data_IF_753274355781
#
_entry.id   IF_753274355781
#
_cell.length_a   1.000
_cell.length_b   1.000
_cell.length_c   1.000
_cell.angle_alpha   90.00
_cell.angle_beta   90.00
_cell.angle_gamma   90.00
#
_symmetry.space_group_name_H-M   'P 1'
#
loop_
_entity.id
_entity.type
_entity.pdbx_description
1 polymer ?
#
# COMPACT_ATOMS: atom_id res chain seq x y z
N UNK A 1 10.74 3.62 -22.06
CA UNK A 1 9.45 4.89 -21.01
C UNK A 1 9.71 4.65 -19.54
N UNK A 2 10.03 5.84 -18.98
CA UNK A 2 10.11 6.33 -17.43
C UNK A 2 8.65 6.38 -17.22
N UNK A 3 8.41 5.56 -16.07
CA UNK A 3 7.27 4.99 -15.00
C UNK A 3 7.08 6.69 -14.28
N UNK A 4 8.17 7.50 -14.33
CA UNK A 4 7.93 8.88 -13.57
C UNK A 4 7.05 10.11 -14.84
N UNK A 5 7.11 9.80 -16.19
CA UNK A 5 6.87 10.21 -17.18
C UNK A 5 5.21 10.01 -17.33
N UNK A 6 4.94 8.42 -17.13
CA UNK A 6 3.76 8.48 -16.99
C UNK A 6 2.66 8.94 -15.83
N UNK A 7 3.20 9.38 -14.65
CA UNK A 7 2.72 9.24 -13.43
C UNK A 7 2.42 11.18 -13.52
N UNK A 8 3.60 11.79 -13.82
CA UNK A 8 3.35 13.61 -14.14
C UNK A 8 2.51 13.63 -15.21
N UNK A 9 2.23 13.07 -16.11
CA UNK A 9 1.10 12.87 -17.17
C UNK A 9 -0.29 12.61 -16.58
N UNK A 10 -0.45 11.92 -15.90
CA UNK A 10 -1.66 11.54 -15.10
C UNK A 10 -1.81 12.67 -14.05
N UNK A 11 -0.92 13.00 -13.12
CA UNK A 11 -1.69 14.08 -12.38
C UNK A 11 -1.44 15.80 -12.75
N UNK A 12 -0.20 16.40 -13.60
CA UNK A 12 -0.29 17.19 -13.73
C UNK A 12 -1.21 17.93 -14.88
N UNK A 13 -1.91 18.59 -14.71
CA UNK A 13 -2.04 19.64 -15.75
C UNK A 13 -0.86 20.43 -15.48
N UNK A 14 -0.33 20.75 -16.80
CA UNK A 14 0.73 21.78 -17.17
C UNK A 14 0.18 22.92 -17.10
N UNK A 15 0.33 23.78 -15.75
CA UNK A 15 -0.18 25.83 -15.79
C UNK A 15 0.91 26.10 -16.87
N UNK A 16 -0.25 27.07 -17.91
CA UNK A 16 0.30 27.65 -18.81
C UNK A 16 1.62 28.49 -18.19
N UNK A 17 2.54 28.29 -18.57
CA UNK A 17 3.84 29.31 -18.18
C UNK A 17 3.47 30.54 -18.97
N UNK A 18 2.79 31.13 -19.76
CA UNK A 18 2.06 32.69 -20.66
C UNK A 18 2.00 33.45 -18.93
N UNK A 19 2.72 34.26 -19.59
CA UNK A 19 2.16 35.71 -18.61
C UNK A 19 1.41 35.80 -18.52
N UNK A 20 0.51 37.04 -17.38
CA UNK A 20 -0.82 37.27 -17.65
C UNK A 20 -1.21 37.94 -18.47
N UNK A 21 -2.65 37.72 -18.93
CA UNK A 21 -3.19 38.25 -19.99
C UNK A 21 -3.18 39.46 -20.47
N UNK A 22 -2.49 40.39 -20.74
CA UNK A 22 -2.67 41.98 -20.82
C UNK A 22 -3.92 42.44 -21.77
N UNK A 23 -5.05 42.90 -21.58
CA UNK A 23 -5.60 43.25 -22.24
C UNK A 23 -5.53 44.39 -23.10
N UNK A 24 -4.88 45.60 -22.81
CA UNK A 24 -4.29 46.38 -24.01
C UNK A 24 -3.00 46.23 -24.95
N UNK A 25 -2.76 45.34 -24.73
CA UNK A 25 -1.80 44.93 -26.11
C UNK A 25 -2.67 43.74 -26.51
N UNK A 26 -3.62 43.42 -26.31
CA UNK A 26 -4.84 42.50 -27.47
C UNK A 26 -4.78 42.79 -28.78
N UNK A 27 -4.13 42.07 -29.77
CA UNK A 27 -4.52 42.43 -31.12
C UNK A 27 -5.60 42.56 -31.48
N UNK A 28 -6.85 41.55 -30.82
CA UNK A 28 -8.26 41.68 -31.31
C UNK A 28 -9.13 42.20 -29.76
N UNK A 29 -9.30 42.99 -29.91
CA UNK A 29 -9.77 43.86 -28.77
C UNK A 29 -11.78 43.48 -28.97
N UNK A 30 -11.83 43.29 -27.75
CA UNK A 30 -13.20 42.84 -27.63
C UNK A 30 -13.99 43.91 -28.07
N UNK A 31 -15.20 43.69 -29.16
CA UNK A 31 -16.03 44.43 -29.56
C UNK A 31 -17.42 44.86 -28.45
N UNK A 32 -17.39 44.04 -27.43
CA UNK A 32 -18.69 44.53 -26.10
C UNK A 32 -17.48 43.77 -24.94
N UNK A 33 -18.05 45.32 -24.14
CA UNK A 33 -17.13 44.91 -22.67
C UNK A 33 -18.06 43.53 -22.01
N UNK A 34 -17.32 42.74 -21.58
CA UNK A 34 -18.00 42.19 -20.63
C UNK A 34 -17.46 42.32 -19.22
N UNK A 35 -18.55 42.16 -18.18
CA UNK A 35 -19.51 41.98 -17.98
C UNK A 35 -20.44 42.72 -18.81
N UNK A 36 -21.82 42.42 -19.35
CA UNK A 36 -22.74 43.20 -19.47
C UNK A 36 -23.15 43.62 -18.56
N UNK A 37 -23.75 45.12 -17.94
CA UNK A 37 -24.90 45.57 -16.59
C UNK A 37 -25.93 44.84 -16.86
N UNK A 38 -26.07 44.26 -15.54
CA UNK A 38 -27.29 42.87 -15.36
C UNK A 38 -28.51 43.85 -15.24
N UNK A 39 -28.65 44.83 -14.52
CA UNK A 39 -29.58 45.82 -14.24
C UNK A 39 -30.36 46.43 -15.55
N UNK A 40 -29.52 47.04 -16.77
CA UNK A 40 -30.25 47.26 -17.64
C UNK A 40 -30.81 46.22 -18.54
N UNK A 41 -30.77 44.99 -18.15
CA UNK A 41 -31.31 43.84 -19.22
C UNK A 41 -32.71 43.92 -19.02
N UNK A 42 -33.63 43.39 -19.67
CA UNK A 42 -34.96 42.60 -19.65
C UNK A 42 -34.57 41.22 -18.40
N UNK A 43 -35.87 41.13 -17.71
CA UNK A 43 -36.09 40.12 -16.59
C UNK A 43 -36.23 38.84 -17.60
N UNK A 44 -36.12 38.24 -18.54
CA UNK A 44 -36.34 36.96 -19.64
C UNK A 44 -34.57 36.87 -19.53
N UNK A 45 -34.16 38.06 -20.03
CA UNK A 45 -32.67 37.97 -20.44
C UNK A 45 -31.77 37.48 -18.93
N UNK A 46 -31.86 38.25 -17.98
CA UNK A 46 -31.66 37.83 -16.62
C UNK A 46 -31.69 36.58 -15.94
N UNK A 47 -32.81 36.37 -16.29
CA UNK A 47 -33.33 34.81 -16.01
C UNK A 47 -32.58 33.92 -16.66
N UNK A 48 -32.10 34.04 -18.15
CA UNK A 48 -31.21 33.22 -18.82
C UNK A 48 -29.62 33.20 -18.61
N UNK A 49 -28.83 34.44 -18.18
CA UNK A 49 -27.99 34.08 -17.82
C UNK A 49 -27.51 33.65 -16.59
N UNK A 50 -28.60 33.89 -15.37
CA UNK A 50 -28.85 33.16 -14.66
C UNK A 50 -28.79 31.94 -14.28
N UNK A 51 -29.35 31.20 -14.83
CA UNK A 51 -29.70 30.18 -15.48
C UNK A 51 -28.57 29.24 -16.08
N UNK A 52 -27.99 30.11 -16.74
CA UNK A 52 -26.74 29.69 -17.04
C UNK A 52 -25.64 29.34 -16.57
N UNK A 53 -25.03 30.58 -15.26
CA UNK A 53 -24.35 30.65 -14.37
C UNK A 53 -24.38 29.91 -13.47
N UNK A 54 -25.35 29.59 -12.87
CA UNK A 54 -25.92 28.48 -12.14
C UNK A 54 -25.35 26.84 -12.39
N UNK A 55 -25.74 26.91 -13.30
CA UNK A 55 -25.46 25.44 -14.73
C UNK A 55 -23.64 25.42 -14.46
N UNK A 56 -22.91 26.67 -14.93
CA UNK A 56 -21.46 26.46 -15.10
C UNK A 56 -21.18 26.48 -13.95
N UNK A 57 -21.17 27.39 -12.26
CA UNK A 57 -20.75 26.79 -11.23
C UNK A 57 -21.00 25.76 -10.80
N UNK A 58 -22.17 25.33 -11.27
CA UNK A 58 -22.20 23.47 -10.30
C UNK A 58 -21.11 22.62 -11.43
N UNK A 59 -20.76 23.02 -12.52
CA UNK A 59 -19.93 22.10 -13.33
C UNK A 59 -18.37 22.54 -12.68
N UNK A 60 -17.98 23.78 -12.26
CA UNK A 60 -17.13 24.12 -11.52
C UNK A 60 -16.84 23.42 -10.47
N UNK A 61 -18.14 23.66 -9.67
CA UNK A 61 -17.69 22.79 -8.64
C UNK A 61 -17.31 21.53 -8.61
N UNK A 62 -17.82 20.83 -9.53
CA UNK A 62 -17.50 19.35 -9.19
C UNK A 62 -16.39 19.31 -9.40
N UNK A 63 -15.54 18.75 -8.33
CA UNK A 63 -13.76 18.35 -8.30
C UNK A 63 -13.68 16.83 -8.86
N UNK A 64 -13.40 16.83 -10.36
CA UNK A 64 -13.18 15.48 -10.21
C UNK A 64 -11.57 14.49 -9.78
N UNK A 65 -11.18 15.71 -9.32
CA UNK A 65 -9.74 14.72 -8.79
C UNK A 65 -9.59 14.26 -7.03
N UNK A 66 -10.62 15.18 -6.57
CA UNK A 66 -11.37 14.83 -5.14
C UNK A 66 -11.70 13.84 -5.38
N UNK A 67 -12.68 13.70 -6.10
CA UNK A 67 -13.51 12.17 -6.05
C UNK A 67 -12.84 11.05 -7.01
N UNK A 68 -11.56 11.70 -7.49
CA UNK A 68 -10.68 10.21 -7.65
C UNK A 68 -9.62 9.65 -6.38
N UNK A 69 -9.32 10.45 -5.71
CA UNK A 69 -8.50 10.61 -4.63
C UNK A 69 -9.53 9.31 -3.21
N UNK A 70 -10.59 9.98 -3.27
CA UNK A 70 -11.49 9.74 -2.50
C UNK A 70 -11.82 8.28 -2.62
N UNK A 71 -12.10 7.80 -3.72
CA UNK A 71 -12.40 6.37 -4.41
C UNK A 71 -10.80 5.56 -4.18
N UNK A 72 -10.51 6.36 -4.11
CA UNK A 72 -8.55 5.09 -4.35
C UNK A 72 -8.66 4.73 -2.63
N UNK A 73 -9.11 6.56 -2.09
CA UNK A 73 -8.40 6.02 -0.30
C UNK A 73 -9.57 4.86 -0.07
N UNK A 74 -11.38 5.14 -0.66
CA UNK A 74 -12.29 3.72 -0.20
C UNK A 74 -11.81 2.51 -0.28
N UNK A 75 -11.08 2.07 -1.33
CA UNK A 75 -10.81 0.97 -1.71
C UNK A 75 -9.51 0.73 -1.24
N UNK A 76 -8.79 1.47 -1.19
CA UNK A 76 -7.63 0.79 -0.35
C UNK A 76 -7.76 0.43 1.19
N UNK A 77 -8.83 1.47 2.03
CA UNK A 77 -9.64 0.99 3.35
C UNK A 77 -9.73 -0.46 3.73
N UNK A 78 -11.07 -0.43 2.63
CA UNK A 78 -11.45 -1.73 2.50
C UNK A 78 -10.63 -3.15 2.24
N UNK A 79 -9.69 -2.54 1.20
CA UNK A 79 -8.01 -3.91 1.10
C UNK A 79 -7.76 -4.02 2.34
N UNK A 80 -7.39 -2.66 2.73
CA UNK A 80 -6.51 -2.87 4.33
C UNK A 80 -6.88 -3.76 5.22
N UNK A 81 -8.32 -3.48 5.35
CA UNK A 81 -9.07 -4.20 6.67
C UNK A 81 -9.35 -6.12 6.29
N UNK A 82 -9.65 -5.80 4.49
CA UNK A 82 -9.73 -7.51 4.76
C UNK A 82 -7.92 -8.05 4.67
N UNK A 83 -6.90 -7.45 3.97
CA UNK A 83 -5.72 -8.08 4.16
C UNK A 83 -5.56 -8.13 6.25
N UNK A 84 -6.01 -7.20 6.78
CA UNK A 84 -5.81 -7.03 8.02
C UNK A 84 -6.59 -8.31 8.94
N UNK A 85 -7.65 -8.01 8.23
CA UNK A 85 -9.02 -9.50 8.65
C UNK A 85 -8.22 -11.34 8.55
N UNK A 86 -7.65 -11.18 7.33
CA UNK A 86 -7.37 -12.32 6.96
C UNK A 86 -6.00 -13.17 7.23
N UNK A 87 -4.91 -12.09 7.26
CA UNK A 87 -3.77 -12.11 7.58
C UNK A 87 -3.39 -11.64 9.33
N UNK A 88 -3.96 -10.60 9.53
CA UNK A 88 -3.48 -10.54 11.08
C UNK A 88 -4.15 -10.69 12.36
N UNK A 89 -5.18 -10.55 12.03
CA UNK A 89 -6.66 -10.49 12.91
C UNK A 89 -6.68 -12.18 13.55
N UNK A 90 -6.48 -12.50 14.69
CA UNK A 90 -6.54 -13.52 15.42
C UNK A 90 -7.66 -13.61 15.72
N UNK A 91 -8.41 -14.16 15.20
CA UNK A 91 -10.38 -14.72 15.29
C UNK A 91 -9.74 -15.98 16.42
N UNK A 92 -9.07 -16.11 16.90
CA UNK A 92 -9.03 -17.85 17.67
C UNK A 92 -9.57 -17.17 19.14
N UNK A 93 -9.54 -16.20 19.23
CA UNK A 93 -9.70 -15.43 20.83
C UNK A 93 -11.19 -14.59 20.71
N UNK A 94 -11.82 -14.77 19.31
CA UNK A 94 -13.11 -14.32 19.18
C UNK A 94 -14.54 -14.85 19.75
N UNK A 95 -14.77 -14.05 20.61
CA UNK A 95 -16.20 -14.90 21.37
C UNK A 95 -17.09 -15.25 20.29
N UNK A 96 -17.54 -15.07 19.20
CA UNK A 96 -18.55 -14.97 18.30
C UNK A 96 -17.66 -16.05 17.05
N UNK A 97 -16.93 -16.59 17.45
CA UNK A 97 -16.04 -17.74 16.51
C UNK A 97 -17.31 -19.13 16.54
N UNK A 98 -17.32 -19.97 16.02
CA UNK A 98 -18.01 -21.20 15.53
C UNK A 98 -17.14 -22.25 15.93
N UNK A 99 -16.06 -22.00 15.75
CA UNK A 99 -15.55 -23.41 15.94
C UNK A 99 -13.96 -22.53 17.24
N UNK A 100 -14.05 -22.52 17.78
CA UNK A 100 -13.32 -21.84 19.71
C UNK A 100 -11.75 -22.80 19.79
N UNK A 101 -10.90 -22.12 19.33
CA UNK A 101 -9.47 -21.89 18.76
C UNK A 101 -8.92 -23.07 17.63
N UNK A 102 -9.91 -22.36 16.82
CA UNK A 102 -9.05 -22.84 15.48
C UNK A 102 -8.87 -21.06 15.00
N UNK A 103 -7.76 -20.65 13.81
CA UNK A 103 -8.18 -19.64 13.44
C UNK A 103 -8.35 -20.25 11.69
N UNK A 104 -8.97 -19.32 11.32
CA UNK A 104 -9.60 -19.44 9.87
C UNK A 104 -8.44 -18.85 8.83
N UNK A 105 -8.09 -19.41 8.05
CA UNK A 105 -7.04 -19.20 6.75
C UNK A 105 -5.75 -19.15 7.34
N UNK A 106 -5.75 -20.33 8.43
CA UNK A 106 -3.98 -20.61 8.55
C UNK A 106 -3.12 -21.25 7.72
N UNK A 107 -4.15 -22.03 6.49
CA UNK A 107 -2.97 -22.67 5.70
C UNK A 107 -2.47 -21.19 4.61
N UNK A 108 -3.88 -20.23 4.83
CA UNK A 108 -3.28 -18.95 3.30
C UNK A 108 -2.28 -18.40 4.20
N UNK A 109 -2.00 -18.40 5.28
CA UNK A 109 -0.75 -17.84 5.99
C UNK A 109 0.57 -18.26 6.02
N UNK A 110 0.39 -18.98 6.55
CA UNK A 110 1.68 -20.22 6.11
C UNK A 110 2.01 -20.26 4.82
N UNK A 111 1.77 -20.77 3.84
CA UNK A 111 2.14 -20.30 2.36
C UNK A 111 2.17 -18.78 1.60
N UNK A 112 1.82 -18.18 2.19
CA UNK A 112 1.89 -16.62 2.06
C UNK A 112 3.73 -16.37 2.73
N UNK A 113 3.51 -16.60 4.22
CA UNK A 113 4.49 -16.77 4.86
C UNK A 113 6.05 -17.23 4.11
N UNK A 114 5.54 -18.53 3.78
CA UNK A 114 7.37 -19.40 2.91
C UNK A 114 7.27 -18.53 1.70
N UNK A 115 6.30 -18.02 1.01
CA UNK A 115 6.60 -17.21 -0.33
C UNK A 115 7.64 -16.36 0.39
N UNK A 116 6.90 -15.11 1.05
CA UNK A 116 7.79 -14.24 1.26
C UNK A 116 8.77 -14.55 1.84
N UNK A 117 9.03 -15.77 2.80
CA UNK A 117 10.34 -16.14 3.39
C UNK A 117 11.74 -16.46 2.61
N UNK A 118 10.90 -17.01 1.40
CA UNK A 118 11.79 -17.92 0.16
C UNK A 118 12.21 -16.57 -0.92
N UNK A 119 11.75 -15.11 -1.04
CA UNK A 119 11.85 -14.11 -1.29
C UNK A 119 12.88 -13.44 -0.50
N UNK A 120 12.59 -13.48 0.67
CA UNK A 120 13.48 -12.42 1.43
C UNK A 120 14.83 -13.39 2.15
N UNK A 121 14.84 -14.17 2.24
CA UNK A 121 15.83 -15.19 2.45
C UNK A 121 16.64 -15.67 1.03
N UNK A 122 17.37 -14.64 0.63
CA UNK A 122 18.11 -14.77 -0.46
C UNK A 122 19.60 -15.50 0.21
N UNK A 123 19.54 -17.18 0.19
CA UNK A 123 20.78 -18.16 0.71
C UNK A 123 21.89 -16.97 -0.65
N UNK A 124 23.13 -16.93 0.34
CA UNK A 124 24.10 -16.47 -0.75
C UNK A 124 24.11 -17.82 -1.44
N UNK A 125 24.23 -17.68 -2.56
CA UNK A 125 24.86 -18.74 -3.82
C UNK A 125 26.04 -18.84 -3.25
N UNK A 126 26.24 -20.34 -2.73
CA UNK A 126 27.45 -20.84 -2.30
C UNK A 126 27.88 -21.77 -3.87
N UNK A 127 28.24 -20.58 -4.64
CA UNK A 127 29.53 -20.85 -6.05
C UNK A 127 30.83 -21.03 -4.65
N UNK A 128 30.94 -22.56 -4.63
CA UNK A 128 32.37 -22.92 -4.32
C UNK A 128 32.77 -22.84 -3.04
N UNK A 129 32.45 -22.53 -1.94
CA UNK A 129 32.62 -22.39 -0.80
C UNK A 129 32.13 -23.85 0.15
N UNK A 130 32.88 -25.16 0.38
CA UNK A 130 31.99 -25.91 1.33
C UNK A 130 31.90 -25.69 2.79
N UNK A 131 30.69 -25.74 3.40
CA UNK A 131 30.80 -25.57 4.46
C UNK A 131 31.73 -26.64 5.53
N UNK A 132 32.84 -26.13 6.51
CA UNK A 132 33.40 -26.66 7.55
C UNK A 132 32.79 -26.38 8.22
N UNK A 133 31.52 -27.28 9.01
CA UNK A 133 31.00 -27.24 10.50
C UNK A 133 29.92 -28.59 10.43
N UNK A 134 29.28 -29.03 9.83
CA UNK A 134 28.76 -30.09 10.00
C UNK A 134 29.35 -31.45 10.62
N UNK A 135 30.06 -31.07 12.19
CA UNK A 135 30.21 -32.40 13.02
C UNK A 135 29.07 -33.15 12.59
N UNK A 136 29.71 -34.38 11.99
CA UNK A 136 29.23 -36.21 11.89
C UNK A 136 29.31 -36.66 12.85
N UNK A 137 27.33 -36.09 14.02
CA UNK A 137 27.28 -37.30 14.64
C UNK A 137 26.74 -38.79 14.13
N UNK A 138 27.40 -39.58 13.97
CA UNK A 138 27.61 -40.86 13.72
C UNK A 138 28.71 -41.77 14.20
N UNK A 139 28.40 -42.46 15.19
CA UNK A 139 29.10 -43.91 15.36
C UNK A 139 30.68 -43.89 16.05
N UNK A 140 30.69 -44.22 17.22
CA UNK A 140 31.90 -44.31 17.80
C UNK A 140 31.44 -45.69 18.45
N UNK A 141 32.23 -46.70 17.49
CA UNK A 141 32.28 -48.53 18.22
C UNK A 141 32.23 -48.64 19.30
N UNK A 142 31.62 -49.99 20.02
CA UNK A 142 31.40 -50.82 20.97
C UNK A 142 32.76 -50.87 21.45
N UNK A 143 32.76 -51.14 23.19
CA UNK A 143 33.36 -50.88 24.00
C UNK A 143 34.68 -51.99 23.87
N UNK A 144 35.81 -51.66 23.65
CA UNK A 144 37.27 -52.72 23.40
C UNK A 144 37.59 -53.64 24.92
N UNK A 145 37.38 -54.69 25.16
CA UNK A 145 37.96 -55.38 26.55
C UNK A 145 39.48 -54.55 27.15
N UNK A 146 38.91 -54.72 28.62
CA UNK A 146 40.40 -54.71 29.04
C UNK A 146 41.04 -54.22 29.83
N UNK A 147 40.22 -53.15 30.53
CA UNK A 147 41.26 -52.30 31.95
C UNK A 147 40.37 -51.98 32.79
N UNK A 148 41.13 -52.08 34.00
CA UNK A 148 40.67 -52.81 35.51
C UNK A 148 39.69 -51.65 35.93
N UNK A 149 38.84 -51.96 37.12
CA UNK A 149 38.06 -50.87 38.11
C UNK A 149 39.03 -50.79 39.21
N UNK A 150 38.96 -49.25 38.95
CA UNK A 150 39.51 -48.65 40.46
C UNK A 150 38.28 -48.17 41.11
N UNK A 151 37.82 -48.71 42.70
CA UNK A 151 37.07 -48.04 42.73
C UNK A 151 37.58 -47.02 43.80
N UNK A 152 36.95 -45.82 43.73
CA UNK A 152 36.89 -44.65 44.78
C UNK A 152 35.58 -44.59 45.16
N UNK A 153 36.09 -45.08 46.55
CA UNK A 153 34.69 -45.04 48.13
C UNK A 153 34.31 -43.24 47.95
N UNK A 154 33.36 -43.04 47.64
CA UNK A 154 32.74 -41.46 48.42
C UNK A 154 32.83 -41.50 49.97
N UNK A 155 32.62 -40.81 50.57
CA UNK A 155 32.66 -40.45 52.08
C UNK A 155 31.19 -39.65 52.12
N UNK A 156 30.39 -40.67 52.65
CA UNK A 156 28.77 -40.18 53.69
C UNK A 156 29.37 -39.49 55.10
N UNK A 157 29.38 -37.89 55.26
CA UNK A 157 28.86 -37.26 56.35
C UNK A 157 28.98 -35.93 55.93
N UNK A 158 27.85 -35.29 56.45
CA UNK A 158 26.61 -35.01 57.34
C UNK A 158 25.06 -34.56 56.70
#
# INVERSE_FOLDING_TARGET
MSAMGFINRLLGRKQSQLPPFDFARNRYPAKKTWPPNLRELTEKQQFHFERKFKRRTRLKSIKPTWNKWTKIVQWSLISFIIVHGVFFYDFSTDPMNPTPGKQPFQGLRDKMWAILGNFYTQKPSTIGVGDRGERRTELMSSPRAGVEAFDDVSPTAK
#
